data_IF_941136076058
#
_entry.id   IF_941136076058
#
_cell.length_a   1.000
_cell.length_b   1.000
_cell.length_c   1.000
_cell.angle_alpha   90.00
_cell.angle_beta   90.00
_cell.angle_gamma   90.00
#
_symmetry.space_group_name_H-M   'P 1'
#
loop_
_entity.id
_entity.type
_entity.pdbx_description
1 polymer ?
#
# COMPACT_ATOMS: atom_id res chain seq x y z
N UNK A 1 2.77 -14.13 14.36
CA UNK A 1 3.89 -14.27 13.21
C UNK A 1 3.51 -15.38 12.41
N UNK A 2 4.26 -14.37 10.94
CA UNK A 2 3.90 -15.05 9.71
C UNK A 2 4.64 -16.25 9.30
N UNK A 3 4.07 -17.47 9.30
CA UNK A 3 4.96 -18.77 8.72
C UNK A 3 4.13 -19.16 7.03
N UNK A 4 5.09 -19.45 6.55
CA UNK A 4 4.80 -20.30 5.40
C UNK A 4 4.59 -21.72 5.51
N UNK A 5 3.32 -22.14 4.40
CA UNK A 5 3.23 -23.69 4.81
C UNK A 5 4.41 -24.50 5.09
N UNK A 6 5.57 -24.53 4.10
CA UNK A 6 6.35 -25.36 3.76
C UNK A 6 7.52 -25.56 5.18
N UNK A 7 7.64 -24.31 5.71
CA UNK A 7 7.95 -24.45 7.30
C UNK A 7 6.87 -24.97 8.26
N UNK A 8 5.99 -24.79 8.12
CA UNK A 8 4.96 -25.37 9.45
C UNK A 8 4.84 -27.14 8.88
N UNK A 9 5.05 -27.09 7.94
CA UNK A 9 4.97 -28.49 7.28
C UNK A 9 5.89 -29.70 8.05
N UNK A 10 7.41 -28.40 8.24
CA UNK A 10 8.89 -28.88 8.33
C UNK A 10 8.40 -29.26 10.05
N UNK A 11 8.21 -27.73 10.91
CA UNK A 11 7.78 -28.77 12.28
C UNK A 11 7.48 -29.62 12.39
N UNK A 12 6.52 -30.47 11.50
CA UNK A 12 5.55 -31.30 11.90
C UNK A 12 6.34 -32.70 11.40
N UNK A 13 7.53 -33.11 11.25
CA UNK A 13 8.21 -33.94 10.95
C UNK A 13 7.62 -35.71 12.04
N UNK A 14 7.24 -35.15 13.04
CA UNK A 14 7.08 -36.31 13.94
C UNK A 14 5.40 -36.77 13.92
N UNK A 15 5.08 -36.17 13.16
CA UNK A 15 3.06 -36.45 12.33
C UNK A 15 3.28 -37.57 11.35
N UNK A 16 2.63 -38.74 11.22
CA UNK A 16 2.43 -39.48 10.50
C UNK A 16 1.28 -38.56 9.02
N UNK A 17 0.72 -37.48 9.15
CA UNK A 17 0.02 -37.13 8.30
C UNK A 17 -0.02 -35.66 8.70
N UNK A 18 1.05 -34.70 7.70
CA UNK A 18 1.63 -33.23 8.33
C UNK A 18 0.05 -32.71 7.82
N UNK A 19 -0.09 -32.84 6.80
CA UNK A 19 -1.56 -31.82 6.15
C UNK A 19 -2.98 -32.01 6.92
N UNK A 20 -2.94 -33.02 7.85
CA UNK A 20 -4.45 -33.40 8.80
C UNK A 20 -3.89 -32.82 10.25
N UNK A 21 -2.57 -32.67 10.65
CA UNK A 21 -2.09 -31.80 11.52
C UNK A 21 -2.22 -30.46 11.16
N UNK A 22 -1.67 -29.36 9.82
CA UNK A 22 -1.94 -28.25 9.78
C UNK A 22 -3.74 -28.00 9.88
N UNK A 23 -4.51 -28.88 9.16
CA UNK A 23 -6.12 -28.64 9.60
C UNK A 23 -6.44 -28.60 10.47
N UNK A 24 -5.70 -29.56 11.29
CA UNK A 24 -6.48 -29.54 13.02
C UNK A 24 -5.91 -28.00 13.80
N UNK A 25 -4.63 -27.74 13.75
CA UNK A 25 -4.71 -26.39 14.16
C UNK A 25 -4.84 -25.45 13.58
N UNK A 26 -5.59 -25.21 12.20
CA UNK A 26 -6.64 -24.16 11.74
C UNK A 26 -7.88 -24.13 12.67
N UNK A 27 -8.07 -25.47 12.86
CA UNK A 27 -9.69 -25.53 13.29
C UNK A 27 -9.60 -25.29 14.79
N UNK A 28 -8.14 -25.32 15.42
CA UNK A 28 -8.00 -25.51 16.72
C UNK A 28 -7.54 -23.86 17.28
N UNK A 29 -7.64 -22.94 16.08
CA UNK A 29 -6.66 -21.54 16.07
C UNK A 29 -6.10 -21.41 16.62
N UNK A 30 -4.83 -22.15 16.54
CA UNK A 30 -3.61 -22.02 16.31
C UNK A 30 -3.04 -21.25 15.68
N UNK A 31 -3.42 -21.48 13.98
CA UNK A 31 -3.45 -21.02 12.57
C UNK A 31 -4.02 -20.58 12.52
N UNK A 32 -4.22 -19.14 11.65
CA UNK A 32 -4.81 -18.21 10.76
C UNK A 32 -4.35 -17.85 9.42
N UNK A 33 -5.63 -18.67 8.84
CA UNK A 33 -5.23 -18.50 7.03
C UNK A 33 -5.22 -17.36 6.37
N UNK A 34 -3.80 -16.43 6.23
CA UNK A 34 -4.13 -15.39 5.29
C UNK A 34 -4.39 -16.04 4.16
N UNK A 35 -3.58 -16.19 3.13
CA UNK A 35 -4.15 -16.91 1.89
C UNK A 35 -3.62 -18.44 1.98
N UNK A 36 -3.63 -18.59 0.36
CA UNK A 36 -2.60 -20.07 0.10
C UNK A 36 -1.38 -20.10 0.27
N UNK A 37 -1.00 -21.41 1.30
CA UNK A 37 0.57 -21.09 1.87
C UNK A 37 0.32 -20.19 2.98
N UNK A 38 -0.04 -19.35 3.51
CA UNK A 38 0.59 -18.26 4.37
C UNK A 38 -0.49 -18.05 5.44
N UNK A 39 0.40 -18.08 6.64
CA UNK A 39 -0.69 -18.48 7.67
C UNK A 39 0.18 -17.72 8.77
N UNK A 40 -0.81 -17.43 10.00
CA UNK A 40 -0.57 -16.26 10.94
C UNK A 40 -0.76 -16.73 12.13
N UNK A 41 -0.45 -16.95 13.54
CA UNK A 41 -0.41 -17.42 14.49
C UNK A 41 -1.53 -16.57 15.59
N UNK A 42 -1.38 -15.27 15.76
CA UNK A 42 -2.26 -13.91 16.37
C UNK A 42 -3.22 -13.32 14.74
N UNK A 43 -4.41 -14.23 15.39
CA UNK A 43 -5.59 -13.55 14.46
C UNK A 43 -6.20 -11.63 14.33
N UNK A 44 -5.63 -11.34 15.82
CA UNK A 44 -5.49 -10.25 16.25
C UNK A 44 -4.43 -9.16 15.53
N UNK A 45 -3.58 -9.98 14.56
CA UNK A 45 -2.86 -8.80 13.59
C UNK A 45 -2.94 -7.63 12.66
N UNK A 46 -3.24 -6.53 13.26
CA UNK A 46 -3.26 -6.03 11.95
C UNK A 46 -2.96 -5.97 10.60
N UNK A 47 -4.22 -6.08 9.52
CA UNK A 47 -3.68 -6.19 8.01
C UNK A 47 -2.73 -5.23 7.28
N UNK A 48 -2.53 -4.55 7.86
CA UNK A 48 -1.10 -3.87 7.13
C UNK A 48 0.20 -4.21 7.34
N UNK A 49 0.24 -5.29 8.46
CA UNK A 49 1.46 -5.42 8.64
C UNK A 49 1.63 -7.09 7.62
N UNK A 50 0.73 -7.44 7.13
CA UNK A 50 0.63 -8.33 6.25
C UNK A 50 0.66 -8.57 4.79
N UNK A 51 0.92 -7.36 4.65
CA UNK A 51 0.57 -6.44 3.17
C UNK A 51 1.52 -7.18 2.09
N UNK A 52 3.15 -7.08 2.44
CA UNK A 52 3.84 -7.62 1.46
C UNK A 52 4.11 -8.78 1.59
N UNK A 53 3.67 -10.29 2.96
CA UNK A 53 3.80 -10.89 2.69
C UNK A 53 2.47 -11.82 1.49
N UNK A 54 1.53 -10.80 1.56
CA UNK A 54 0.24 -11.68 0.47
C UNK A 54 0.77 -11.75 -0.85
N UNK A 55 1.34 -10.26 -0.92
CA UNK A 55 1.68 -10.39 -2.48
C UNK A 55 3.21 -9.32 -2.62
N UNK A 56 4.16 -9.65 -3.28
CA UNK A 56 5.10 -8.78 -3.02
C UNK A 56 5.86 -8.81 -3.95
N UNK A 57 6.93 -8.42 -4.19
CA UNK A 57 7.62 -6.72 -3.85
C UNK A 57 6.44 -5.88 -4.04
N UNK A 58 5.80 -5.13 -2.31
CA UNK A 58 5.23 -3.94 -2.50
C UNK A 58 5.02 -3.64 -1.12
N UNK A 59 4.54 -2.07 -1.14
CA UNK A 59 4.35 -1.41 0.10
C UNK A 59 3.25 -0.65 0.02
N UNK A 60 2.53 -0.12 1.27
CA UNK A 60 1.34 0.42 1.19
C UNK A 60 1.28 2.11 0.23
N UNK A 61 0.53 2.57 0.27
CA UNK A 61 0.05 3.41 -0.89
C UNK A 61 -1.08 4.07 -1.18
N UNK A 62 -1.27 4.72 -1.65
CA UNK A 62 -2.84 5.28 -2.49
C UNK A 62 -3.55 5.95 -1.40
N UNK A 63 -4.98 5.15 -1.44
CA UNK A 63 -5.88 5.85 -0.70
C UNK A 63 -5.86 5.56 0.91
N UNK A 64 -5.21 4.00 0.80
CA UNK A 64 -4.67 4.01 2.32
C UNK A 64 -3.66 4.66 3.47
N UNK A 65 -2.39 4.84 2.52
CA UNK A 65 -1.35 5.81 3.22
C UNK A 65 -2.23 7.15 3.09
N UNK A 66 -3.03 8.05 1.83
CA UNK A 66 -3.49 9.20 2.12
C UNK A 66 -4.07 9.44 3.60
N UNK A 67 -5.06 8.46 3.76
CA UNK A 67 -5.74 8.40 4.99
C UNK A 67 -4.87 7.70 6.51
N UNK A 68 -4.05 7.58 6.09
CA UNK A 68 -2.72 7.22 7.21
C UNK A 68 -2.11 8.11 7.65
N UNK A 69 -1.81 9.20 6.57
CA UNK A 69 -1.09 10.12 6.98
C UNK A 69 -2.33 11.76 7.04
N UNK A 70 -3.55 11.58 7.28
CA UNK A 70 -4.87 12.51 7.07
C UNK A 70 -4.93 13.16 5.55
N UNK A 71 -4.11 13.25 4.56
CA UNK A 71 -4.39 13.94 3.89
C UNK A 71 -5.53 13.61 3.48
N UNK A 72 -6.71 12.59 3.44
CA UNK A 72 -7.86 12.74 3.31
C UNK A 72 -8.77 11.96 4.34
N UNK A 73 -10.30 12.39 4.88
CA UNK A 73 -10.73 12.80 5.68
C UNK A 73 -11.26 11.31 6.12
N UNK A 74 -11.64 10.82 5.08
CA UNK A 74 -12.36 8.97 5.25
C UNK A 74 -10.92 8.19 5.68
N UNK A 75 -11.77 7.13 6.18
CA UNK A 75 -11.05 6.00 6.90
C UNK A 75 -10.66 4.54 6.28
N UNK A 76 -9.66 4.83 5.75
CA UNK A 76 -9.90 3.45 4.36
C UNK A 76 -9.73 2.34 5.06
N UNK A 77 -10.31 1.27 5.00
CA UNK A 77 -9.99 0.18 5.35
C UNK A 77 -9.40 -1.11 4.60
N UNK A 78 -9.76 -0.56 3.48
CA UNK A 78 -9.08 -1.30 2.42
C UNK A 78 -7.60 -1.27 2.69
N UNK A 79 -6.62 -2.16 2.63
CA UNK A 79 -5.07 -1.97 2.20
C UNK A 79 -4.69 -2.01 0.97
N UNK A 80 -4.06 -0.92 0.77
CA UNK A 80 -4.34 -0.57 -0.70
C UNK A 80 -2.80 -0.55 -0.88
N UNK A 81 -2.35 -1.48 -1.69
CA UNK A 81 -0.61 -1.42 -1.81
C UNK A 81 0.15 -0.97 -3.96
N UNK A 82 1.19 -0.48 -3.26
CA UNK A 82 1.90 -0.31 -4.81
C UNK A 82 2.46 -1.38 -4.74
N UNK A 83 2.89 -2.00 -6.64
CA UNK A 83 3.70 -2.91 -6.90
C UNK A 83 4.20 -2.71 -8.67
N UNK A 84 5.20 -3.45 -8.87
CA UNK A 84 5.24 -3.01 -10.39
C UNK A 84 5.67 -4.40 -11.10
N UNK A 85 5.81 -3.94 -12.70
CA UNK A 85 6.06 -4.95 -13.62
C UNK A 85 5.27 -6.35 -13.12
N UNK A 86 3.46 -6.45 -12.48
CA UNK A 86 2.81 -7.51 -12.11
C UNK A 86 1.97 -7.31 -13.58
N UNK A 87 1.85 -6.21 -14.42
CA UNK A 87 0.93 -6.13 -14.68
C UNK A 87 -0.49 -6.34 -14.94
N UNK A 88 -1.13 -6.88 -14.31
CA UNK A 88 -2.54 -6.73 -13.41
C UNK A 88 -3.05 -6.37 -11.70
N UNK A 89 -4.03 -6.02 -11.67
CA UNK A 89 -4.45 -5.80 -10.21
C UNK A 89 -4.32 -7.05 -10.09
N UNK A 90 -4.48 -7.11 -8.29
CA UNK A 90 -4.69 -8.25 -7.44
C UNK A 90 -5.98 -7.51 -6.25
N UNK A 91 -6.50 -8.40 -5.93
CA UNK A 91 -7.65 -8.01 -4.50
C UNK A 91 -7.03 -9.29 -3.60
N UNK A 92 -7.60 -9.17 -2.50
CA UNK A 92 -7.25 -10.39 -1.34
C UNK A 92 -8.40 -9.91 -0.36
N UNK A 93 -9.21 -10.74 -0.30
CA UNK A 93 -10.48 -10.61 1.03
C UNK A 93 -10.04 -11.97 1.58
N UNK A 94 -9.65 -11.25 2.71
CA UNK A 94 -8.99 -12.14 3.81
C UNK A 94 -9.81 -11.85 5.41
N UNK A 95 -9.50 -13.27 6.33
CA UNK A 95 -10.32 -12.47 7.96
C UNK A 95 -9.18 -11.28 8.36
N UNK A 96 -8.27 -10.73 7.87
CA UNK A 96 -7.15 -10.03 8.32
C UNK A 96 -7.49 -8.29 7.47
N UNK A 97 -8.54 -8.36 6.72
CA UNK A 97 -8.74 -7.55 5.68
C UNK A 97 -9.24 -7.47 4.26
N UNK A 98 -9.20 -6.35 3.71
CA UNK A 98 -9.35 -6.36 1.99
C UNK A 98 -7.99 -6.13 1.76
N UNK A 99 -7.33 -6.20 0.67
CA UNK A 99 -6.20 -5.84 0.24
C UNK A 99 -5.90 -5.43 -1.38
N UNK A 100 -5.80 -4.33 -1.82
CA UNK A 100 -5.17 -4.36 -3.02
C UNK A 100 -4.34 -4.08 -3.76
N UNK A 101 -3.57 -4.51 -5.05
CA UNK A 101 -2.64 -4.58 -5.13
C UNK A 101 -2.10 -3.65 -7.11
N UNK A 102 -1.73 -2.67 -7.33
CA UNK A 102 -1.41 -2.07 -8.29
C UNK A 102 -0.26 -1.80 -8.47
N UNK A 103 -0.26 -1.97 -10.00
CA UNK A 103 1.41 -1.15 -10.20
C UNK A 103 1.41 0.24 -10.37
N UNK A 104 3.15 0.99 -10.16
CA UNK A 104 3.47 2.41 -10.11
C UNK A 104 4.49 1.62 -11.29
N UNK A 105 5.04 2.85 -11.77
CA UNK A 105 6.39 2.75 -12.90
C UNK A 105 7.47 2.26 -12.37
N UNK A 106 8.19 1.04 -12.65
CA UNK A 106 9.44 0.85 -12.15
C UNK A 106 10.27 1.74 -11.45
N UNK A 107 10.58 2.85 -12.36
CA UNK A 107 11.85 3.79 -12.13
C UNK A 107 11.16 4.63 -10.96
N UNK A 108 9.41 5.18 -10.73
CA UNK A 108 8.95 5.15 -9.20
C UNK A 108 9.45 4.16 -8.09
N UNK A 109 8.99 3.23 -8.71
CA UNK A 109 8.93 2.47 -7.21
C UNK A 109 9.48 2.38 -6.36
N UNK A 110 11.21 2.57 -6.15
CA UNK A 110 11.88 2.52 -4.87
C UNK A 110 12.18 3.54 -3.93
N UNK A 111 11.43 4.51 -4.55
CA UNK A 111 11.56 5.82 -4.40
C UNK A 111 10.56 6.31 -3.56
N UNK A 112 11.31 7.20 -2.11
CA UNK A 112 9.90 7.76 -1.06
C UNK A 112 9.22 6.60 -0.18
N UNK A 113 9.56 5.54 -0.25
CA UNK A 113 9.31 4.53 0.92
C UNK A 113 9.78 4.44 2.32
N UNK A 114 9.25 4.11 2.92
CA UNK A 114 9.45 4.40 4.77
C UNK A 114 9.27 2.95 4.92
N UNK A 115 10.70 2.35 5.67
CA UNK A 115 10.65 0.71 6.28
C UNK A 115 9.95 1.46 7.68
N UNK A 116 9.08 1.09 8.31
CA UNK A 116 8.38 0.76 9.31
C UNK A 116 8.43 -0.58 10.19
N UNK A 117 8.55 -0.65 11.87
CA UNK A 117 8.58 -1.63 12.48
C UNK A 117 7.56 -1.70 13.34
N UNK A 118 6.28 -2.56 13.84
CA UNK A 118 5.30 -2.64 14.71
C UNK A 118 5.22 -4.15 14.95
N UNK A 119 4.96 -4.03 16.26
CA UNK A 119 4.73 -5.35 16.87
C UNK A 119 5.63 -6.80 16.54
N UNK A 120 7.15 -6.77 16.00
CA UNK A 120 7.68 -7.63 15.31
C UNK A 120 7.53 -7.74 14.08
N UNK A 121 7.38 -6.62 13.26
CA UNK A 121 6.88 -7.02 11.96
C UNK A 121 7.45 -5.59 11.14
N UNK A 122 7.78 -5.74 10.28
CA UNK A 122 8.34 -4.62 9.33
C UNK A 122 7.51 -4.44 8.09
N UNK A 123 6.91 -3.26 7.86
CA UNK A 123 6.06 -2.93 6.26
C UNK A 123 7.11 -1.32 5.93
N UNK A 124 6.70 -1.75 4.56
CA UNK A 124 6.60 -0.64 3.93
C UNK A 124 5.40 0.28 3.55
N UNK A 125 5.54 1.43 3.72
CA UNK A 125 4.89 2.87 3.27
C UNK A 125 5.29 3.91 2.75
N UNK A 126 4.47 4.42 1.80
CA UNK A 126 4.45 5.21 0.87
C UNK A 126 4.93 6.37 1.92
N UNK A 127 5.54 7.98 1.39
CA UNK A 127 5.64 8.99 1.91
C UNK A 127 4.66 9.72 2.21
N UNK A 128 4.05 10.82 2.32
CA UNK A 128 2.38 11.44 1.90
C UNK A 128 2.75 12.07 0.48
N UNK A 129 3.95 12.14 0.20
CA UNK A 129 4.40 12.96 -0.92
C UNK A 129 3.90 11.88 -2.77
N UNK A 130 4.83 10.77 -2.17
CA UNK A 130 4.68 9.59 -2.64
C UNK A 130 3.07 8.90 -3.19
N UNK A 131 2.47 8.63 -1.79
CA UNK A 131 1.18 8.36 -1.35
C UNK A 131 0.19 9.41 -3.00
N UNK A 132 0.69 10.19 -3.29
CA UNK A 132 -0.39 11.53 -3.61
C UNK A 132 -0.29 11.24 -4.89
N UNK A 133 1.14 11.04 -5.35
CA UNK A 133 1.47 10.47 -6.76
C UNK A 133 0.96 9.44 -7.32
N UNK A 134 1.31 8.25 -6.62
CA UNK A 134 0.93 6.67 -6.33
C UNK A 134 -0.76 7.07 -6.70
N UNK A 135 -1.75 7.93 -6.15
CA UNK A 135 -3.01 7.98 -6.71
C UNK A 135 -3.05 8.62 -8.11
N UNK A 136 -2.42 9.53 -8.17
CA UNK A 136 -2.80 10.60 -9.17
C UNK A 136 -1.75 10.07 -10.58
N UNK A 137 -1.07 9.00 -10.12
CA UNK A 137 -0.79 7.61 -11.52
C UNK A 137 -2.22 7.26 -11.80
N UNK A 138 -2.48 6.61 -10.93
CA UNK A 138 -3.78 5.75 -11.32
C UNK A 138 -5.23 6.21 -12.01
N UNK A 139 -4.78 7.48 -12.09
CA UNK A 139 -6.54 8.06 -12.39
C UNK A 139 -6.06 8.52 -13.92
N UNK A 140 -7.24 8.67 -14.78
CA UNK A 140 -7.25 9.32 -15.84
C UNK A 140 -6.62 10.70 -16.41
N UNK A 141 -6.48 10.95 -17.33
CA UNK A 141 -5.44 12.02 -17.63
C UNK A 141 -5.99 13.40 -17.35
N UNK A 142 -5.63 14.29 -16.27
CA UNK A 142 -5.80 15.46 -15.83
C UNK A 142 -5.77 16.55 -16.97
N UNK A 143 -6.27 17.63 -17.29
CA UNK A 143 -5.75 18.73 -18.54
C UNK A 143 -5.17 19.78 -18.06
N UNK A 144 -5.50 20.51 -17.00
CA UNK A 144 -5.14 21.67 -16.58
C UNK A 144 -5.28 21.82 -14.92
N UNK A 145 -4.87 22.93 -14.38
CA UNK A 145 -5.05 23.36 -12.57
C UNK A 145 -6.63 23.20 -12.82
N UNK A 146 -7.20 23.50 -13.14
CA UNK A 146 -8.86 23.57 -12.56
C UNK A 146 -9.00 22.28 -12.39
N UNK A 147 -8.78 21.51 -13.61
CA UNK A 147 -9.22 19.79 -13.23
C UNK A 147 -8.47 18.94 -12.31
N UNK A 148 -6.87 19.34 -11.83
CA UNK A 148 -6.21 19.11 -10.34
C UNK A 148 -7.14 19.53 -9.46
N UNK A 149 -7.45 20.92 -9.10
CA UNK A 149 -7.96 21.21 -8.15
C UNK A 149 -8.89 20.30 -7.86
N UNK A 150 -9.92 20.36 -8.57
CA UNK A 150 -11.23 19.89 -8.43
C UNK A 150 -11.12 18.37 -7.87
N UNK A 151 -9.98 17.51 -8.45
CA UNK A 151 -9.73 16.15 -8.55
C UNK A 151 -9.11 16.07 -6.95
N UNK A 152 -8.59 17.46 -6.63
CA UNK A 152 -7.75 17.26 -5.09
C UNK A 152 -8.86 17.17 -4.16
N UNK A 153 -9.12 18.41 -4.72
CA UNK A 153 -9.92 19.20 -3.13
C UNK A 153 -11.39 18.63 -3.17
N UNK A 154 -11.86 18.20 -4.38
CA UNK A 154 -13.43 17.87 -3.98
C UNK A 154 -13.24 16.33 -4.73
N UNK A 155 -12.58 15.98 -5.20
CA UNK A 155 -13.16 14.35 -5.33
C UNK A 155 -12.26 13.40 -4.71
N UNK A 156 -11.13 14.03 -4.32
CA UNK A 156 -10.21 13.34 -2.92
C UNK A 156 -10.30 13.69 -2.13
N UNK A 157 -10.82 14.83 -1.47
CA UNK A 157 -11.06 15.69 -0.73
C UNK A 157 -9.99 15.87 0.29
N UNK A 158 -8.56 15.75 -0.21
CA UNK A 158 -7.37 16.28 0.30
C UNK A 158 -7.56 17.54 1.31
N UNK A 159 -7.22 17.28 2.25
CA UNK A 159 -6.99 18.40 3.55
C UNK A 159 -6.13 19.65 3.25
N UNK A 160 -5.94 20.33 2.78
CA UNK A 160 -5.91 21.71 2.68
C UNK A 160 -4.50 22.15 3.43
N UNK A 161 -4.41 22.14 4.19
CA UNK A 161 -3.44 22.46 5.43
C UNK A 161 -2.29 20.96 5.41
N UNK A 162 -3.04 19.89 5.35
CA UNK A 162 -2.02 18.48 4.95
C UNK A 162 -0.98 18.92 3.61
N UNK A 163 -2.26 19.38 2.38
CA UNK A 163 -1.10 19.54 1.27
C UNK A 163 -0.52 20.57 1.13
N UNK A 164 -0.39 21.63 2.22
CA UNK A 164 0.08 22.82 2.18
C UNK A 164 1.58 22.53 2.92
N UNK A 165 1.50 21.46 3.50
CA UNK A 165 2.84 20.52 4.79
C UNK A 165 3.56 19.45 3.57
N UNK A 166 3.49 19.10 2.25
CA UNK A 166 3.73 18.27 1.39
C UNK A 166 5.30 18.84 1.09
N UNK A 167 6.22 18.46 0.94
CA UNK A 167 7.85 18.36 -0.07
C UNK A 167 7.68 18.43 -1.78
N UNK A 168 7.57 19.41 -1.85
CA UNK A 168 7.62 20.20 -3.00
C UNK A 168 8.86 19.62 -4.04
N UNK A 169 10.12 19.56 -3.00
CA UNK A 169 11.45 19.04 -3.65
C UNK A 169 11.20 17.08 -4.02
N UNK A 170 10.51 16.63 -3.06
CA UNK A 170 10.04 15.20 -3.45
C UNK A 170 9.23 14.88 -4.49
N UNK A 171 7.94 15.84 -4.39
CA UNK A 171 7.10 15.76 -5.69
C UNK A 171 7.67 16.03 -7.15
N UNK A 172 8.66 16.87 -6.86
CA UNK A 172 9.48 17.69 -8.03
C UNK A 172 10.93 15.94 -8.39
N UNK A 173 11.48 15.11 -7.43
CA UNK A 173 11.88 14.20 -7.93
C UNK A 173 11.31 13.26 -8.75
N UNK A 174 10.12 13.03 -7.82
CA UNK A 174 9.31 11.92 -8.36
C UNK A 174 8.32 12.38 -9.59
N UNK A 175 7.81 13.48 -9.94
CA UNK A 175 7.75 14.04 -11.28
C UNK A 175 8.40 13.56 -12.27
N UNK A 176 9.79 13.48 -12.42
CA UNK A 176 10.51 12.95 -13.56
C UNK A 176 10.63 11.48 -13.57
N UNK A 177 10.01 10.85 -12.38
CA UNK A 177 10.15 9.28 -12.55
C UNK A 177 8.76 8.60 -13.09
N UNK A 178 7.56 9.20 -12.86
CA UNK A 178 6.51 8.65 -13.18
C UNK A 178 6.05 8.56 -14.72
N UNK A 179 6.50 9.59 -15.05
CA UNK A 179 6.11 9.78 -16.73
C UNK A 179 4.62 9.55 -17.07
N UNK A 180 3.66 10.63 -16.00
CA UNK A 180 2.62 10.94 -15.61
C UNK A 180 2.39 12.26 -16.28
N UNK A 181 1.58 12.78 -16.72
CA UNK A 181 0.96 13.87 -17.20
C UNK A 181 0.13 14.93 -15.74
N UNK A 182 -0.62 13.65 -14.70
CA UNK A 182 -0.87 13.98 -13.73
C UNK A 182 0.04 14.84 -12.82
N UNK A 183 1.05 14.07 -12.84
CA UNK A 183 2.43 14.38 -11.74
C UNK A 183 3.34 14.77 -12.07
N UNK A 184 3.13 15.43 -13.30
CA UNK A 184 3.91 16.54 -13.32
C UNK A 184 3.16 18.09 -13.45
N UNK A 185 1.95 17.74 -13.81
CA UNK A 185 0.66 18.75 -13.20
C UNK A 185 0.51 19.49 -12.26
N UNK A 186 0.93 18.06 -11.48
CA UNK A 186 1.15 18.46 -9.69
C UNK A 186 2.29 19.13 -9.20
N UNK A 187 3.77 18.69 -9.68
CA UNK A 187 4.22 19.45 -9.77
C UNK A 187 4.83 20.91 -10.01
N UNK A 188 3.89 20.92 -10.94
CA UNK A 188 3.88 22.24 -11.77
C UNK A 188 3.49 23.45 -10.87
N UNK A 189 1.91 22.89 -10.66
CA UNK A 189 0.87 23.68 -9.44
C UNK A 189 1.46 23.91 -8.40
N UNK A 190 2.11 22.77 -7.42
CA UNK A 190 2.74 23.12 -6.39
C UNK A 190 4.18 24.06 -6.37
N UNK A 191 4.64 24.28 -7.57
CA UNK A 191 5.65 25.30 -8.07
C UNK A 191 5.04 26.68 -7.47
N UNK A 192 3.94 26.77 -8.66
CA UNK A 192 3.22 28.07 -8.90
C UNK A 192 2.54 28.85 -7.23
N UNK A 193 2.15 27.77 -6.84
CA UNK A 193 1.71 28.01 -5.89
C UNK A 193 2.19 28.73 -4.57
N UNK A 194 3.69 28.02 -4.31
CA UNK A 194 5.00 27.95 -3.35
C UNK A 194 5.29 29.35 -3.97
N UNK A 195 5.50 29.90 -5.18
CA UNK A 195 6.32 31.21 -5.56
C UNK A 195 5.61 32.41 -5.45
N UNK A 196 4.27 32.41 -4.70
CA UNK A 196 3.28 33.53 -4.12
C UNK A 196 3.38 33.48 -2.98
#
# INVERSE_FOLDING_TARGET
MIYFKDLIIKKYNDYSNKNTKLLRDIKDKKLFKIVNGLYETDSNTPGYLLASSIYGPSYISFEYALSYYGLIPERVTTITCATFEKKKKKEYITDFGTFTYRDVPSSAYPEEIILKEENNYSYQIATPEKALCDKLYSLSPLFNYTNLENMLFNDLRIDEEAFNKLDILKINKLSKLYHSTNVELLAKYMRRNKSE
#
